data_IF_825703662149
#
_entry.id   IF_825703662149
#
_cell.length_a   1.000
_cell.length_b   1.000
_cell.length_c   1.000
_cell.angle_alpha   90.00
_cell.angle_beta   90.00
_cell.angle_gamma   90.00
#
_symmetry.space_group_name_H-M   'P 1'
#
loop_
_entity.id
_entity.type
_entity.pdbx_description
1 polymer ?
#
# COMPACT_ATOMS: atom_id res chain seq x y z
N UNK A 1 -11.23 -15.23 -4.46
CA UNK A 1 -10.68 -13.95 -4.87
C UNK A 1 -10.32 -12.56 -4.52
N UNK A 2 -11.37 -11.80 -3.57
CA UNK A 2 -11.42 -10.63 -3.26
C UNK A 2 -10.33 -10.50 -1.96
N UNK A 3 -11.28 -11.63 -1.69
CA UNK A 3 -10.27 -11.77 0.24
C UNK A 3 -8.95 -12.41 0.25
N UNK A 4 -9.01 -13.05 -0.97
CA UNK A 4 -7.55 -13.86 -1.62
C UNK A 4 -6.62 -12.79 -1.46
N UNK A 5 -6.64 -12.10 -2.81
CA UNK A 5 -5.83 -10.72 -3.33
C UNK A 5 -5.60 -10.16 -1.98
N UNK A 6 -6.46 -9.92 -0.74
CA UNK A 6 -6.36 -9.30 0.31
C UNK A 6 -5.44 -10.18 1.40
N UNK A 7 -5.60 -11.45 1.57
CA UNK A 7 -4.48 -12.09 2.23
C UNK A 7 -3.07 -12.24 1.81
N UNK A 8 -3.16 -12.38 0.20
CA UNK A 8 -1.69 -12.45 -0.28
C UNK A 8 -1.00 -11.18 0.16
N UNK A 9 -1.22 -9.61 -0.06
CA UNK A 9 -1.03 -8.51 0.63
C UNK A 9 -0.92 -8.71 2.13
N UNK A 10 -1.66 -9.29 2.81
CA UNK A 10 -1.15 -9.33 4.33
C UNK A 10 -0.15 -10.25 4.47
N UNK A 11 0.00 -11.14 3.86
CA UNK A 11 0.51 -12.58 4.23
C UNK A 11 2.26 -11.91 3.63
N UNK A 12 2.42 -11.01 2.50
CA UNK A 12 3.32 -10.23 2.21
C UNK A 12 3.88 -9.36 2.90
N UNK A 13 3.22 -8.62 3.48
CA UNK A 13 3.98 -7.66 4.64
C UNK A 13 4.33 -8.38 6.23
N UNK A 14 3.60 -9.27 6.45
CA UNK A 14 4.25 -10.17 7.68
C UNK A 14 4.94 -10.92 7.89
N UNK A 15 5.71 -11.20 6.06
CA UNK A 15 7.13 -11.82 5.91
C UNK A 15 7.80 -10.78 6.20
N UNK A 16 7.36 -9.43 5.65
CA UNK A 16 8.81 -8.68 5.98
C UNK A 16 8.58 -7.95 7.41
N UNK A 17 7.55 -8.62 7.96
CA UNK A 17 7.35 -8.51 9.49
C UNK A 17 7.34 -6.65 9.65
N UNK A 18 6.17 -5.86 8.95
CA UNK A 18 6.01 -4.82 9.04
C UNK A 18 4.17 -4.79 10.01
N UNK A 19 4.16 -3.81 11.14
CA UNK A 19 3.15 -4.08 11.73
C UNK A 19 1.80 -3.44 11.08
N UNK A 20 0.84 -3.29 10.89
CA UNK A 20 -0.80 -3.67 9.82
C UNK A 20 -1.67 -3.60 10.84
N UNK A 21 -3.02 -2.77 10.04
CA UNK A 21 -4.29 -3.17 10.03
C UNK A 21 -5.28 -2.82 8.61
N UNK A 22 -6.14 -3.64 8.45
CA UNK A 22 -6.92 -3.88 7.65
C UNK A 22 -8.36 -2.71 8.06
N UNK A 23 -8.70 -2.17 6.84
CA UNK A 23 -9.38 -1.42 7.23
C UNK A 23 -10.32 -1.35 5.89
N UNK A 24 -11.84 -1.70 6.28
CA UNK A 24 -12.59 -1.66 5.34
C UNK A 24 -13.44 -0.45 5.18
N UNK A 25 -12.56 0.49 3.72
CA UNK A 25 -13.38 1.96 3.52
C UNK A 25 -14.70 2.06 3.45
N UNK A 26 -15.44 2.95 3.90
CA UNK A 26 -16.94 3.69 4.20
C UNK A 26 -17.33 3.96 2.49
N UNK A 27 -18.48 3.54 2.21
CA UNK A 27 -19.16 3.54 0.89
C UNK A 27 -19.01 5.27 0.20
N UNK A 28 -19.15 6.28 1.54
CA UNK A 28 -18.83 7.39 0.55
C UNK A 28 -17.16 8.02 0.14
N UNK A 29 -16.43 7.61 0.18
CA UNK A 29 -15.10 7.13 0.39
C UNK A 29 -14.62 6.24 -1.08
N UNK A 30 -15.16 5.67 -1.33
CA UNK A 30 -14.99 4.63 -2.61
C UNK A 30 -15.71 5.45 -3.71
N UNK A 31 -14.39 5.11 -4.75
CA UNK A 31 -14.57 5.61 -6.30
C UNK A 31 -15.72 4.80 -6.64
N UNK A 32 -16.47 5.48 -8.15
CA UNK A 32 -17.76 4.56 -8.64
C UNK A 32 -17.63 3.41 -9.34
N UNK A 33 -15.79 2.75 -9.54
CA UNK A 33 -16.16 1.18 -10.03
C UNK A 33 -16.06 0.44 -8.66
N UNK A 34 -15.82 0.78 -7.35
CA UNK A 34 -15.30 -0.32 -6.61
C UNK A 34 -16.80 -0.65 -5.59
N UNK A 35 -17.18 -1.66 -5.71
CA UNK A 35 -18.42 -2.02 -5.06
C UNK A 35 -17.51 -2.16 -3.29
N UNK A 36 -16.31 -3.08 -3.37
CA UNK A 36 -15.80 -3.03 -2.16
C UNK A 36 -14.22 -2.87 -2.31
N UNK A 37 -13.72 -2.05 -1.48
CA UNK A 37 -12.61 -1.66 -0.75
C UNK A 37 -12.03 -1.85 0.37
N UNK A 38 -10.65 -1.90 0.14
CA UNK A 38 -9.70 -2.74 1.90
C UNK A 38 -8.54 -1.67 1.67
N UNK A 39 -8.23 -0.90 2.80
CA UNK A 39 -6.99 -0.55 2.84
C UNK A 39 -6.03 -1.54 3.70
N UNK A 40 -4.76 -1.88 3.59
CA UNK A 40 -3.60 -2.22 4.42
C UNK A 40 -3.27 -1.01 5.01
N UNK A 41 -3.35 -0.39 5.90
CA UNK A 41 -2.22 0.68 6.46
C UNK A 41 -1.05 0.23 7.75
N UNK A 42 0.22 0.14 7.32
CA UNK A 42 1.14 0.08 8.31
C UNK A 42 1.66 1.08 8.81
N UNK A 43 1.87 0.98 10.04
CA UNK A 43 2.69 1.89 11.36
C UNK A 43 3.78 2.19 11.24
N UNK A 44 3.60 3.40 11.15
CA UNK A 44 4.90 4.60 11.44
C UNK A 44 5.06 5.08 12.48
N UNK A 45 6.43 4.54 13.17
CA UNK A 45 6.58 4.54 14.85
C UNK A 45 6.98 6.03 14.84
N UNK A 46 7.77 6.60 13.72
CA UNK A 46 8.67 8.25 13.92
C UNK A 46 7.49 9.07 13.48
N UNK A 47 6.56 8.87 12.47
CA UNK A 47 5.28 9.35 12.19
C UNK A 47 3.72 9.19 13.63
N UNK A 48 4.03 7.88 14.36
CA UNK A 48 3.22 7.38 15.30
C UNK A 48 1.50 7.65 14.95
N UNK A 49 1.53 7.04 13.20
CA UNK A 49 0.13 6.87 12.65
C UNK A 49 0.37 5.77 11.54
N UNK A 50 -1.19 5.40 11.17
CA UNK A 50 -1.25 4.04 10.23
C UNK A 50 -0.99 5.26 8.58
N UNK A 51 -0.33 4.53 8.07
CA UNK A 51 -0.44 5.10 6.52
C UNK A 51 -0.62 4.07 5.99
N UNK A 52 -1.65 4.41 4.48
CA UNK A 52 -2.04 3.18 3.67
C UNK A 52 -0.57 2.95 2.67
N UNK A 53 -0.48 1.28 2.34
CA UNK A 53 0.33 0.61 1.49
C UNK A 53 -0.32 -0.02 0.58
N UNK A 54 -1.47 -0.39 0.74
CA UNK A 54 -2.29 -1.37 -0.31
C UNK A 54 -3.90 -0.92 -0.63
N UNK A 55 -4.00 -0.82 -1.30
CA UNK A 55 -5.61 -0.51 -2.00
C UNK A 55 -5.95 -2.26 -2.54
N UNK A 56 -7.01 -2.17 -2.43
CA UNK A 56 -8.21 -4.01 -2.56
C UNK A 56 -8.84 -3.29 -3.05
N UNK A 57 -9.02 -3.52 -4.33
CA UNK A 57 -10.83 -3.47 -4.90
C UNK A 57 -11.61 -4.82 -5.46
N UNK A 58 -12.60 -4.57 -5.09
CA UNK A 58 -13.66 -5.49 -6.22
C UNK A 58 -14.34 -4.13 -6.83
N UNK A 59 -14.04 -4.10 -8.29
CA UNK A 59 -15.05 -3.75 -9.13
C UNK A 59 -16.22 -4.40 -9.65
N UNK A 60 -16.58 -5.58 -9.06
CA UNK A 60 -17.83 -6.45 -9.91
C UNK A 60 -17.86 -5.99 -11.45
N UNK A 61 -18.82 -5.78 -12.43
CA UNK A 61 -18.99 -5.69 -13.93
C UNK A 61 -18.85 -4.74 -14.47
N UNK A 62 -18.40 -3.16 -13.25
CA UNK A 62 -18.37 -2.39 -13.81
C UNK A 62 -17.43 -1.58 -14.48
N UNK A 63 -16.27 -2.05 -14.79
CA UNK A 63 -15.22 -1.70 -15.61
C UNK A 63 -15.57 -2.43 -16.83
N UNK A 64 -15.98 -3.99 -17.02
CA UNK A 64 -15.75 -5.17 -17.95
C UNK A 64 -17.46 -4.92 -18.97
N UNK A 65 -18.15 -3.83 -18.47
CA UNK A 65 -19.72 -3.89 -19.53
C UNK A 65 -18.75 -2.49 -19.90
N UNK A 66 -18.16 -1.34 -19.47
CA UNK A 66 -17.23 -0.23 -20.16
C UNK A 66 -16.85 -1.03 -21.11
N UNK A 67 -15.80 -1.82 -20.94
CA UNK A 67 -14.89 -2.20 -21.84
C UNK A 67 -15.11 -3.10 -23.24
N UNK A 68 -16.45 -3.45 -22.52
CA UNK A 68 -17.14 -5.21 -23.30
C UNK A 68 -16.64 -6.45 -23.19
N UNK A 69 -16.26 -6.66 -22.08
CA UNK A 69 -15.40 -7.46 -21.87
C UNK A 69 -16.19 -8.97 -21.22
N UNK A 70 -16.64 -9.59 -22.14
CA UNK A 70 -17.45 -10.47 -21.86
C UNK A 70 -17.36 -12.10 -21.37
N UNK A 71 -18.01 -12.60 -20.64
CA UNK A 71 -18.12 -14.08 -20.27
C UNK A 71 -18.39 -15.31 -21.32
N UNK A 72 -17.96 -16.14 -21.84
CA UNK A 72 -18.42 -16.45 -23.19
C UNK A 72 -18.89 -17.80 -22.44
N UNK A 73 -20.38 -18.38 -22.32
CA UNK A 73 -20.84 -19.51 -21.85
C UNK A 73 -21.19 -20.08 -22.78
N UNK A 74 -20.43 -21.67 -22.83
CA UNK A 74 -20.85 -22.86 -23.94
C UNK A 74 -22.43 -23.32 -23.45
N UNK A 75 -22.79 -22.89 -22.68
CA UNK A 75 -24.17 -24.42 -22.15
C UNK A 75 -25.53 -23.42 -22.49
N UNK A 76 -25.75 -22.42 -22.11
CA UNK A 76 -26.92 -21.60 -21.59
C UNK A 76 -27.84 -20.78 -22.70
N UNK A 77 -28.91 -20.94 -23.47
CA UNK A 77 -29.76 -20.19 -24.50
C UNK A 77 -30.01 -18.52 -23.41
N UNK A 78 -29.42 -18.32 -23.01
CA UNK A 78 -29.13 -16.71 -21.83
C UNK A 78 -29.39 -15.66 -23.27
N UNK A 79 -30.20 -15.14 -23.63
CA UNK A 79 -30.30 -14.17 -24.48
C UNK A 79 -29.66 -12.86 -23.74
N UNK A 80 -28.88 -12.77 -22.37
CA UNK A 80 -28.33 -11.99 -22.02
C UNK A 80 -26.29 -12.06 -21.94
N UNK A 81 -25.66 -10.70 -22.60
CA UNK A 81 -24.55 -10.88 -22.22
C UNK A 81 -24.07 -10.93 -20.90
N UNK A 82 -23.11 -11.88 -20.24
CA UNK A 82 -22.95 -11.52 -19.36
C UNK A 82 -21.55 -10.78 -19.26
N UNK A 83 -21.17 -10.81 -17.84
CA UNK A 83 -19.65 -9.71 -17.81
C UNK A 83 -19.09 -9.95 -17.15
N UNK A 84 -17.37 -10.24 -17.00
CA UNK A 84 -16.51 -10.77 -16.07
C UNK A 84 -16.40 -9.76 -14.57
N UNK A 85 -16.30 -10.05 -13.79
CA UNK A 85 -15.44 -9.18 -12.71
C UNK A 85 -14.54 -9.14 -12.71
N UNK A 86 -13.95 -7.83 -12.58
CA UNK A 86 -12.46 -7.07 -12.20
C UNK A 86 -12.33 -6.62 -10.72
N UNK A 87 -11.00 -7.15 -10.37
CA UNK A 87 -10.57 -7.00 -9.42
C UNK A 87 -9.37 -6.38 -9.28
N UNK A 88 -8.82 -5.52 -8.26
CA UNK A 88 -7.39 -4.99 -8.63
C UNK A 88 -6.75 -4.93 -6.87
N UNK A 89 -5.53 -5.16 -7.11
CA UNK A 89 -4.90 -4.62 -5.63
C UNK A 89 -3.37 -4.61 -5.54
N UNK A 90 -2.52 -3.69 -5.10
CA UNK A 90 -1.33 -3.01 -4.95
C UNK A 90 -0.98 -4.42 -3.24
N UNK A 91 -0.20 -4.59 -4.39
CA UNK A 91 1.34 -6.02 -3.39
C UNK A 91 2.34 -4.43 -2.66
N UNK A 92 2.78 -4.18 -3.14
CA UNK A 92 3.80 -2.95 -2.54
C UNK A 92 3.77 -1.93 -3.45
N UNK A 93 3.31 -0.73 -2.82
CA UNK A 93 3.82 0.28 -3.50
C UNK A 93 5.59 0.51 -2.58
N UNK A 94 6.56 0.45 -3.56
CA UNK A 94 8.00 0.85 -3.19
C UNK A 94 8.24 1.75 -2.49
N UNK A 95 8.40 3.13 -2.86
CA UNK A 95 8.49 4.41 -1.77
C UNK A 95 7.77 4.45 -0.78
N UNK A 96 6.66 3.84 -0.35
CA UNK A 96 5.90 4.17 0.63
C UNK A 96 6.12 2.88 1.57
N UNK A 97 6.33 1.66 1.00
CA UNK A 97 6.87 0.45 1.94
C UNK A 97 8.28 0.40 2.16
N UNK A 98 9.32 1.22 1.12
CA UNK A 98 10.82 1.73 2.02
C UNK A 98 10.92 2.64 3.24
N UNK A 99 9.59 3.67 3.08
CA UNK A 99 9.75 4.89 4.33
C UNK A 99 9.57 3.78 5.15
N UNK A 100 8.55 3.03 5.40
CA UNK A 100 8.14 2.39 6.73
C UNK A 100 9.02 0.92 6.95
N UNK A 101 9.93 0.49 6.43
CA UNK A 101 10.67 -0.10 6.33
C UNK A 101 12.01 0.75 7.38
N UNK A 102 12.26 1.61 6.99
CA UNK A 102 13.21 2.51 7.24
C UNK A 102 12.87 3.04 8.97
N UNK A 103 11.37 3.18 9.23
CA UNK A 103 11.38 3.83 10.18
C UNK A 103 11.27 2.33 11.66
N UNK A 104 10.53 1.51 11.22
CA UNK A 104 10.11 0.39 11.91
C UNK A 104 11.96 -0.54 11.79
N UNK A 105 13.11 -0.90 11.04
CA UNK A 105 13.98 -1.47 11.37
C UNK A 105 14.72 -0.30 11.34
N UNK A 106 14.83 1.21 11.83
CA UNK A 106 15.91 1.95 12.20
C UNK A 106 16.80 1.49 13.50
N UNK A 107 17.89 1.53 13.82
CA UNK A 107 18.47 1.72 14.70
C UNK A 107 19.31 2.82 15.63
N UNK A 108 20.15 3.14 16.08
CA UNK A 108 21.20 4.42 16.72
C UNK A 108 22.51 4.58 15.44
N UNK A 109 22.76 3.51 15.01
CA UNK A 109 23.60 3.37 14.04
C UNK A 109 23.42 2.80 12.69
N UNK A 110 22.70 2.92 12.36
CA UNK A 110 21.61 2.59 10.99
C UNK A 110 20.47 1.73 10.75
N UNK A 111 20.14 0.85 9.64
CA UNK A 111 18.97 0.06 9.89
C UNK A 111 19.30 -1.06 9.60
N UNK A 112 18.49 -2.17 9.77
CA UNK A 112 18.49 -3.62 9.96
C UNK A 112 17.56 -3.63 8.74
N UNK A 113 17.82 -5.13 7.91
CA UNK A 113 17.30 -5.61 6.84
C UNK A 113 16.56 -6.55 7.12
N UNK A 114 15.05 -6.01 6.95
CA UNK A 114 14.22 -7.44 6.80
C UNK A 114 14.58 -8.77 6.79
N UNK A 115 14.47 -10.03 7.34
CA UNK A 115 15.25 -10.97 6.99
C UNK A 115 14.52 -11.78 5.59
N UNK A 116 13.59 -11.27 5.28
CA UNK A 116 12.85 -12.05 3.85
C UNK A 116 13.32 -10.76 2.65
N UNK A 117 14.17 -9.59 3.01
CA UNK A 117 14.49 -9.17 2.02
C UNK A 117 16.28 -9.31 2.10
N UNK A 118 16.70 -9.60 3.23
CA UNK A 118 18.31 -10.06 3.10
C UNK A 118 18.81 -11.17 1.55
N UNK A 119 18.05 -11.91 0.88
CA UNK A 119 18.61 -12.72 0.20
C UNK A 119 18.52 -12.35 -1.20
N UNK A 120 17.79 -10.88 -1.40
CA UNK A 120 17.99 -10.44 -2.39
C UNK A 120 18.64 -8.87 -2.42
N UNK A 121 19.24 -8.65 -1.20
CA UNK A 121 20.67 -7.82 -1.18
C UNK A 121 22.19 -8.91 -0.83
N UNK A 122 21.99 -10.06 -1.40
CA UNK A 122 23.14 -10.16 -1.29
C UNK A 122 24.04 -10.72 0.08
N UNK A 123 22.87 -10.98 1.12
CA UNK A 123 23.46 -11.44 2.29
C UNK A 123 23.51 -10.37 3.30
N UNK A 124 23.47 -8.66 2.89
CA UNK A 124 23.73 -7.63 3.65
C UNK A 124 22.56 -7.72 4.90
N UNK A 125 22.62 -7.91 6.00
CA UNK A 125 21.96 -7.70 7.07
C UNK A 125 21.60 -6.79 7.70
N UNK A 126 22.22 -5.40 7.53
CA UNK A 126 22.58 -4.20 7.96
C UNK A 126 23.13 -2.85 7.15
N UNK A 127 22.60 -2.19 7.00
CA UNK A 127 23.02 -0.78 6.48
C UNK A 127 23.31 0.69 7.05
N UNK A 128 24.46 0.72 7.70
CA UNK A 128 25.41 1.58 8.35
C UNK A 128 24.93 3.11 7.51
N UNK A 129 24.63 4.00 8.96
CA UNK A 129 24.43 5.53 8.72
C UNK A 129 25.88 5.89 8.21
N UNK A 130 25.82 6.76 6.63
CA UNK A 130 27.33 6.53 6.06
C UNK A 130 27.34 8.46 6.61
N UNK A 131 26.36 9.39 7.16
CA UNK A 131 26.91 10.80 7.96
C UNK A 131 25.99 10.58 9.32
N UNK A 132 26.20 11.61 10.10
CA UNK A 132 25.03 11.47 10.81
C UNK A 132 24.57 13.25 10.54
N UNK A 133 22.92 12.48 11.56
CA UNK A 133 22.07 13.82 10.99
C UNK A 133 22.68 15.00 11.20
N UNK A 134 22.32 15.80 10.02
CA UNK A 134 22.97 17.22 10.37
C UNK A 134 21.02 18.43 11.07
N UNK A 135 21.52 17.72 11.81
CA UNK A 135 20.16 18.84 12.89
C UNK A 135 19.89 20.38 12.33
N UNK A 136 20.50 20.76 11.73
CA UNK A 136 20.28 21.73 11.22
C UNK A 136 19.48 22.43 9.83
N UNK A 137 19.98 21.48 8.83
CA UNK A 137 18.76 20.68 8.06
C UNK A 137 17.53 20.25 8.31
N UNK A 138 17.60 19.59 9.31
CA UNK A 138 16.04 19.23 9.68
C UNK A 138 15.22 20.36 10.05
N UNK A 139 15.94 21.06 10.75
CA UNK A 139 15.18 22.75 11.27
C UNK A 139 14.80 23.44 10.02
N UNK A 140 15.14 23.70 9.32
CA UNK A 140 15.22 24.46 7.63
C UNK A 140 13.91 24.26 7.21
N UNK A 141 13.56 23.01 6.65
CA UNK A 141 12.83 21.88 6.15
C UNK A 141 11.09 22.33 6.99
N UNK A 142 11.44 22.51 8.43
CA UNK A 142 9.91 22.17 8.69
C UNK A 142 9.75 23.79 8.98
N UNK A 143 10.91 24.76 9.27
CA UNK A 143 10.39 26.16 9.03
C UNK A 143 9.86 26.71 7.94
N UNK A 144 10.09 26.00 6.60
CA UNK A 144 9.53 26.60 5.16
C UNK A 144 8.48 25.95 4.86
N UNK A 145 8.08 24.52 5.38
CA UNK A 145 6.72 24.20 5.23
C UNK A 145 5.70 25.04 6.27
N UNK A 146 5.65 25.56 7.51
CA UNK A 146 5.09 26.03 7.94
C UNK A 146 4.54 27.30 7.28
N UNK A 147 5.70 28.18 6.61
CA UNK A 147 5.25 29.09 5.62
C UNK A 147 4.38 29.02 4.35
N UNK A 148 4.61 28.08 3.95
CA UNK A 148 3.63 27.65 2.75
C UNK A 148 2.44 27.42 2.83
N UNK A 149 1.81 27.12 3.91
CA UNK A 149 0.16 26.67 4.52
C UNK A 149 -0.59 28.37 4.84
N UNK A 150 -0.31 29.79 4.43
CA UNK A 150 -0.68 30.39 5.49
C UNK A 150 -1.81 31.54 3.93
N UNK A 151 -1.14 30.96 2.99
CA UNK A 151 -1.83 31.39 1.51
C UNK A 151 -2.74 30.71 0.80
N UNK A 152 -4.10 30.66 1.04
CA UNK A 152 -5.00 29.97 0.68
C UNK A 152 -6.03 30.25 1.09
N UNK A 153 -6.69 31.28 0.80
CA UNK A 153 -8.07 32.15 1.23
C UNK A 153 -9.13 32.05 0.10
#
# INVERSE_FOLDING_TARGET
>A
MHEEMLKNSEDYYKEIGLPYQVVSIVSGALNDAAAKKYDLEAWFPASKTFRELVSCSNCTDFQSRRLGIGYGQKKNDEQSKQFVHMLNSTLTATERTLCCILENFQKEDGVEVPKALQPYMGGIEFLPFKQPLDVKQASDSKSNKSKSKGNAA
#
